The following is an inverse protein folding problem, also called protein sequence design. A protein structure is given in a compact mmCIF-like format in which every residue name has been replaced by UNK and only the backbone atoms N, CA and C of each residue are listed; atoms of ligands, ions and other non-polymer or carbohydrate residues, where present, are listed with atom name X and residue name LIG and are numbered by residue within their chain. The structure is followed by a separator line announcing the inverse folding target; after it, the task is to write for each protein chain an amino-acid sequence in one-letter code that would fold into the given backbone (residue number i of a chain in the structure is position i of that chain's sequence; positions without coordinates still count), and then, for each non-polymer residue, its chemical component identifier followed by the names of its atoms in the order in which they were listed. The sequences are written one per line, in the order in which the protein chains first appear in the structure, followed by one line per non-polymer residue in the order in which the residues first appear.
data_IF_797199067202
#
_entry.id   IF_797199067202
#
_cell.length_a   1.000
_cell.length_b   1.000
_cell.length_c   1.000
_cell.angle_alpha   90.00
_cell.angle_beta   90.00
_cell.angle_gamma   90.00
#
_symmetry.space_group_name_H-M   'P 1'
#
loop_
_entity.id
_entity.type
_entity.pdbx_description
1 polymer ?
#
# COMPACT_ATOMS: atom_id res chain seq x y z
N UNK A 1 5.09 12.05 6.36
CA UNK A 1 3.86 12.99 5.37
C UNK A 1 4.93 13.53 4.17
N UNK A 2 4.17 13.71 2.91
CA UNK A 2 5.25 14.44 2.05
C UNK A 2 5.11 16.29 2.20
N UNK A 3 5.98 16.79 1.81
CA UNK A 3 6.44 18.01 1.54
C UNK A 3 5.46 18.96 1.91
N UNK A 4 4.00 18.59 1.24
CA UNK A 4 2.73 19.56 1.23
C UNK A 4 2.32 18.72 2.74
N UNK A 5 2.03 18.48 3.36
CA UNK A 5 2.07 18.07 4.62
C UNK A 5 0.83 16.33 4.25
N UNK A 6 0.32 15.97 3.01
CA UNK A 6 -0.20 14.93 2.86
C UNK A 6 0.48 13.61 3.49
N UNK A 7 -0.56 12.75 3.98
CA UNK A 7 0.14 11.41 4.88
C UNK A 7 0.16 10.61 3.55
N UNK A 8 1.58 10.12 4.07
CA UNK A 8 2.09 8.68 3.09
C UNK A 8 1.63 7.76 3.06
N UNK A 9 1.78 7.52 4.59
CA UNK A 9 1.19 5.88 5.12
C UNK A 9 0.78 6.46 6.14
N UNK A 10 -0.59 5.05 6.47
CA UNK A 10 -1.41 4.62 7.72
C UNK A 10 -1.34 3.69 7.98
N UNK A 11 -0.42 2.77 9.06
CA UNK A 11 -0.22 1.35 9.07
C UNK A 11 -0.93 1.43 11.18
N UNK A 12 -1.61 0.25 10.44
CA UNK A 12 -2.46 0.14 12.18
C UNK A 12 -1.31 -1.16 12.46
N UNK A 13 -1.32 -1.38 14.00
CA UNK A 13 -0.72 -2.88 14.52
C UNK A 13 -1.17 -3.43 16.22
N UNK A 14 -1.37 -4.14 15.96
CA UNK A 14 -1.39 -4.69 17.38
C UNK A 14 -0.46 -6.00 17.46
N UNK A 15 0.56 -6.03 18.89
CA UNK A 15 1.64 -6.72 19.23
C UNK A 15 2.73 -6.46 18.26
N UNK A 16 2.96 -5.44 17.59
CA UNK A 16 3.47 -5.78 16.58
C UNK A 16 3.30 -6.16 15.36
N UNK A 17 2.48 -6.99 15.20
CA UNK A 17 1.79 -7.26 13.74
C UNK A 17 0.59 -6.42 13.54
N UNK A 18 0.61 -5.69 11.46
CA UNK A 18 -0.16 -5.53 10.97
C UNK A 18 -1.65 -6.03 11.43
N UNK A 19 -2.85 -4.95 11.41
CA UNK A 19 -4.09 -5.54 11.99
C UNK A 19 -4.69 -4.33 11.52
N UNK A 20 -6.11 -4.45 10.98
CA UNK A 20 -7.14 -3.38 11.01
C UNK A 20 -6.84 -2.95 9.48
N UNK A 21 -7.11 -1.46 9.46
CA UNK A 21 -6.86 -0.76 8.21
C UNK A 21 -5.84 -0.38 7.76
N UNK A 22 -5.08 -0.30 6.71
CA UNK A 22 -3.87 0.08 6.02
C UNK A 22 -4.19 0.92 4.74
N UNK A 23 -3.36 2.11 5.10
CA UNK A 23 -3.56 3.06 4.15
C UNK A 23 -2.26 3.59 3.60
N UNK A 24 -2.52 3.87 2.07
CA UNK A 24 -1.21 4.58 1.45
C UNK A 24 -1.42 5.69 0.53
N UNK A 25 -0.97 6.96 0.78
CA UNK A 25 -1.41 7.89 -0.52
C UNK A 25 0.10 8.17 -1.43
N UNK A 26 -0.60 8.14 -2.75
CA UNK A 26 0.86 9.22 -3.69
C UNK A 26 0.77 10.73 -3.01
N UNK A 27 2.01 11.40 -3.80
CA UNK A 27 1.96 12.67 -3.27
C UNK A 27 1.18 13.67 -3.55
N UNK A 28 0.06 13.41 -4.74
CA UNK A 28 -1.20 13.69 -5.04
C UNK A 28 -2.60 13.68 -3.98
N UNK A 29 -2.27 12.86 -3.13
CA UNK A 29 -3.16 12.74 -1.92
C UNK A 29 -4.44 11.21 -2.82
N UNK A 30 -3.57 10.86 -3.60
CA UNK A 30 -4.58 9.66 -4.52
C UNK A 30 -4.38 8.61 -3.45
N UNK A 31 -5.38 7.41 -3.84
CA UNK A 31 -5.49 6.69 -2.59
C UNK A 31 -4.38 5.29 -3.43
N UNK A 32 -3.11 4.86 -2.67
CA UNK A 32 -2.18 3.67 -3.06
C UNK A 32 -2.39 2.57 -3.22
N UNK A 33 -2.94 2.40 -1.75
CA UNK A 33 -3.78 1.14 -1.28
C UNK A 33 -4.49 1.40 -0.12
N UNK A 34 -5.98 0.72 -0.43
CA UNK A 34 -6.70 0.89 1.06
C UNK A 34 -7.00 -0.54 1.30
N UNK A 35 -6.29 -1.67 2.49
CA UNK A 35 -6.59 -2.68 2.83
C UNK A 35 -7.02 -2.90 4.23
N UNK A 36 -7.90 -4.25 4.30
CA UNK A 36 -7.70 -4.52 5.84
C UNK A 36 -7.11 -5.61 6.07
N UNK A 37 -6.05 -5.50 6.93
CA UNK A 37 -5.43 -6.79 7.48
C UNK A 37 -6.00 -7.70 8.94
N UNK A 38 -6.61 -8.85 8.19
CA UNK A 38 -7.05 -9.81 9.74
C UNK A 38 -5.99 -11.06 9.88
N UNK A 39 -5.97 -11.41 10.67
CA UNK A 39 -4.82 -12.33 10.79
C UNK A 39 -3.50 -12.26 9.79
N UNK A 40 -3.64 -13.38 8.83
CA UNK A 40 -2.19 -13.12 7.38
C UNK A 40 -2.71 -12.90 6.82
N UNK A 41 -3.99 -12.52 6.43
CA UNK A 41 -5.09 -11.79 5.16
C UNK A 41 -5.10 -10.67 4.71
N UNK A 42 -5.30 -10.43 3.37
CA UNK A 42 -5.25 -8.85 3.30
C UNK A 42 -6.62 -8.35 1.98
N UNK A 43 -7.38 -7.83 2.80
CA UNK A 43 -8.50 -7.73 2.18
C UNK A 43 -8.68 -6.25 1.43
N UNK A 44 -8.75 -5.94 -0.01
CA UNK A 44 -9.04 -4.59 -0.46
C UNK A 44 -7.97 -4.22 -1.68
N UNK A 45 -7.57 -2.88 -1.65
CA UNK A 45 -6.48 -2.68 -2.75
C UNK A 45 -5.51 -2.62 -2.04
N UNK A 46 -4.39 -3.51 -2.43
CA UNK A 46 -2.95 -3.88 -1.63
C UNK A 46 -1.94 -2.36 -2.40
N UNK A 47 -2.44 -2.60 -3.92
CA UNK A 47 -1.53 -1.63 -4.45
C UNK A 47 -1.92 -1.60 -6.01
N UNK A 48 -1.43 -0.43 -6.51
CA UNK A 48 -1.85 -0.35 -7.92
C UNK A 48 -0.38 -1.06 -8.97
N UNK A 49 -0.64 -2.04 -9.61
CA UNK A 49 0.38 -2.56 -10.62
C UNK A 49 0.18 -1.70 -11.97
N UNK A 50 0.72 -1.11 -12.18
CA UNK A 50 0.54 -0.42 -13.81
C UNK A 50 0.99 -1.54 -14.98
N UNK A 51 -0.38 -1.40 -16.04
CA UNK A 51 -0.20 -2.58 -17.06
C UNK A 51 0.57 -2.18 -18.03
N UNK A 52 1.71 -1.50 -18.12
CA UNK A 52 2.45 -1.31 -18.88
C UNK A 52 3.09 -2.84 -19.60
N UNK A 53 2.24 -2.91 -21.08
CA UNK A 53 2.39 -3.69 -21.77
C UNK A 53 3.93 -4.13 -22.48
N UNK A 54 5.10 -3.71 -21.35
CA UNK A 54 6.55 -4.66 -21.31
C UNK A 54 6.46 -5.87 -20.97
N UNK A 55 7.42 -6.83 -20.53
CA UNK A 55 7.73 -7.67 -20.62
C UNK A 55 7.70 -7.73 -18.64
N UNK A 56 6.94 -8.05 -18.12
CA UNK A 56 7.01 -8.03 -16.16
C UNK A 56 7.64 -9.50 -16.22
N UNK A 57 9.06 -9.96 -16.73
CA UNK A 57 9.49 -10.86 -15.94
C UNK A 57 11.46 -10.69 -15.69
N UNK A 58 11.65 -11.22 -14.68
CA UNK A 58 11.97 -10.71 -13.54
C UNK A 58 13.90 -10.41 -14.00
N UNK A 59 13.99 -9.09 -13.87
CA UNK A 59 16.02 -8.98 -13.66
C UNK A 59 16.12 -9.45 -12.49
N UNK A 60 16.41 -10.77 -12.14
CA UNK A 60 17.62 -11.19 -11.23
C UNK A 60 18.54 -11.71 -12.04
N UNK A 61 19.97 -10.74 -11.97
CA UNK A 61 21.03 -10.53 -12.48
C UNK A 61 21.19 -10.45 -13.51
#
# INVERSE_FOLDING_TARGET
SYRDGTLEKRFNYIDGKQRGRQQLWNSDGSVRANFVMTATRRYGLIGEKVCNGGPSDRTEL
#
